data_IF_932478163480
#
_entry.id   IF_932478163480
#
_cell.length_a   1.000
_cell.length_b   1.000
_cell.length_c   1.000
_cell.angle_alpha   90.00
_cell.angle_beta   90.00
_cell.angle_gamma   90.00
#
_symmetry.space_group_name_H-M   'P 1'
#
loop_
_entity.id
_entity.type
_entity.pdbx_description
1 polymer ?
#
# COMPACT_ATOMS: atom_id res chain seq x y z
N UNK A 1 35.31 -18.99 18.36
CA UNK A 1 35.12 -18.39 17.12
C UNK A 1 33.88 -17.63 16.90
N UNK A 2 33.60 -16.64 16.95
CA UNK A 2 32.51 -15.72 16.36
C UNK A 2 32.38 -15.38 15.38
N UNK A 3 31.46 -16.06 14.64
CA UNK A 3 31.06 -16.00 13.08
C UNK A 3 30.40 -14.53 13.06
N UNK A 4 31.11 -13.93 12.37
CA UNK A 4 30.37 -12.45 11.64
C UNK A 4 28.64 -12.44 11.59
N UNK A 5 28.36 -12.09 12.87
CA UNK A 5 26.63 -12.02 12.78
C UNK A 5 26.36 -10.71 11.87
N UNK A 6 25.46 -11.06 11.60
CA UNK A 6 24.90 -10.06 10.31
C UNK A 6 24.41 -8.65 11.14
N UNK A 7 24.44 -7.29 10.67
CA UNK A 7 24.11 -6.65 11.40
C UNK A 7 22.91 -6.22 12.15
N UNK A 8 21.75 -7.02 11.47
CA UNK A 8 20.13 -7.24 12.13
C UNK A 8 20.42 -7.94 13.15
N UNK A 9 20.97 -9.09 13.02
CA UNK A 9 20.97 -9.76 13.82
C UNK A 9 21.45 -9.16 15.96
N UNK A 10 23.00 -9.03 15.31
CA UNK A 10 23.08 -7.94 16.17
C UNK A 10 22.45 -6.68 16.95
N UNK A 11 21.48 -6.26 16.33
CA UNK A 11 20.65 -5.20 16.67
C UNK A 11 18.95 -5.35 17.20
N UNK A 12 18.85 -6.79 16.84
CA UNK A 12 17.93 -7.48 17.54
C UNK A 12 18.16 -7.81 18.71
N UNK A 13 19.14 -8.75 18.83
CA UNK A 13 20.03 -9.23 20.07
C UNK A 13 20.18 -7.69 21.30
N UNK A 14 20.32 -6.68 20.83
CA UNK A 14 21.04 -5.61 21.47
C UNK A 14 19.93 -4.65 21.61
N UNK A 15 18.71 -4.78 20.96
CA UNK A 15 17.47 -3.97 21.03
C UNK A 15 16.33 -4.71 21.54
N UNK A 16 15.90 -5.69 21.28
CA UNK A 16 14.69 -6.88 21.30
C UNK A 16 15.74 -8.50 21.94
N UNK A 17 15.96 -7.94 23.36
CA UNK A 17 16.45 -9.46 23.96
C UNK A 17 15.79 -10.57 23.94
N UNK A 18 14.51 -10.42 24.07
CA UNK A 18 13.63 -11.25 23.93
C UNK A 18 12.77 -11.95 22.80
N UNK A 19 14.25 -11.64 21.75
CA UNK A 19 13.54 -11.71 19.99
C UNK A 19 12.58 -10.55 19.60
N UNK A 20 11.51 -11.19 18.17
CA UNK A 20 10.56 -10.28 17.83
C UNK A 20 9.77 -11.30 17.38
N UNK A 21 8.48 -10.44 16.73
CA UNK A 21 7.68 -11.46 16.06
C UNK A 21 7.63 -11.30 14.57
N UNK A 22 7.14 -12.79 14.02
CA UNK A 22 7.18 -12.80 12.35
C UNK A 22 5.44 -13.35 12.44
N UNK A 23 5.39 -12.20 11.55
CA UNK A 23 3.78 -11.75 11.16
C UNK A 23 3.64 -12.00 9.94
N UNK A 24 2.28 -12.93 9.18
CA UNK A 24 1.85 -12.48 8.24
C UNK A 24 1.36 -11.38 7.12
N UNK A 25 1.51 -10.68 6.37
CA UNK A 25 1.12 -9.73 5.68
C UNK A 25 -0.43 -9.64 6.00
N UNK A 26 -0.96 -10.47 5.52
CA UNK A 26 -2.50 -10.18 5.73
C UNK A 26 -2.94 -10.64 7.09
N UNK A 27 -2.37 -10.93 7.80
CA UNK A 27 -2.73 -10.91 9.37
C UNK A 27 -2.86 -9.38 9.96
N UNK A 28 -1.97 -8.21 9.51
CA UNK A 28 -1.90 -7.14 9.67
C UNK A 28 -2.26 -6.02 8.75
N UNK A 29 -2.75 -6.28 7.76
CA UNK A 29 -3.42 -5.32 6.90
C UNK A 29 -4.80 -6.13 6.17
N UNK A 30 -5.54 -5.08 6.25
CA UNK A 30 -6.66 -5.18 4.87
C UNK A 30 -6.70 -4.54 3.82
N UNK A 31 -7.28 -5.53 2.94
CA UNK A 31 -6.95 -5.02 1.12
C UNK A 31 -8.24 -4.98 0.31
N UNK A 32 -8.55 -4.07 -0.28
CA UNK A 32 -9.85 -3.51 -1.25
C UNK A 32 -10.11 -4.59 -1.84
N UNK A 33 -9.42 -5.61 -2.17
CA UNK A 33 -9.77 -7.34 -2.93
C UNK A 33 -10.19 -8.44 -2.49
N UNK A 34 -10.89 -9.31 -2.67
CA UNK A 34 -10.21 -10.85 -1.99
C UNK A 34 -9.37 -11.49 -2.72
N UNK A 35 -8.73 -12.77 -2.36
CA UNK A 35 -7.71 -13.03 -3.17
C UNK A 35 -8.60 -14.51 -3.13
N UNK A 36 -8.16 -15.07 -4.69
CA UNK A 36 -8.99 -16.64 -4.58
C UNK A 36 -7.88 -17.56 -3.83
N UNK A 37 -8.40 -18.59 -3.03
CA UNK A 37 -7.71 -19.48 -2.34
C UNK A 37 -7.30 -19.35 -1.03
N UNK A 38 -7.68 -17.95 -0.47
CA UNK A 38 -7.21 -17.49 0.91
C UNK A 38 -8.78 -17.78 1.59
N UNK A 39 -8.68 -18.27 2.83
CA UNK A 39 -9.84 -18.88 3.22
C UNK A 39 -10.52 -17.20 3.71
N UNK A 40 -11.36 -17.39 4.10
CA UNK A 40 -13.03 -16.34 4.36
C UNK A 40 -12.46 -15.78 5.17
N UNK A 41 -12.33 -16.24 6.60
CA UNK A 41 -11.70 -15.79 8.19
C UNK A 41 -10.51 -14.87 7.72
N UNK A 42 -9.84 -15.35 7.28
CA UNK A 42 -8.14 -14.33 7.42
C UNK A 42 -8.81 -13.46 6.24
N UNK A 43 -9.76 -12.81 5.45
CA UNK A 43 -10.02 -11.61 4.81
C UNK A 43 -11.82 -11.30 4.81
N UNK A 44 -11.94 -11.15 6.47
CA UNK A 44 -13.26 -11.43 6.78
C UNK A 44 -13.48 -9.57 6.69
N UNK A 45 -12.55 -8.75 6.80
CA UNK A 45 -12.78 -7.60 6.09
C UNK A 45 -12.10 -7.14 4.71
N UNK A 46 -13.32 -6.37 3.64
CA UNK A 46 -12.87 -5.96 2.64
C UNK A 46 -12.86 -4.32 2.36
N UNK A 47 -11.91 -3.36 2.31
CA UNK A 47 -11.90 -2.53 2.61
C UNK A 47 -12.78 -2.06 1.23
N UNK A 48 -13.51 -0.61 1.10
CA UNK A 48 -13.75 -0.12 -0.72
C UNK A 48 -12.85 0.66 -1.09
N UNK A 49 -12.62 1.21 -2.33
CA UNK A 49 -12.03 2.00 -3.19
C UNK A 49 -12.06 2.24 -3.79
N UNK A 50 -12.33 3.40 -4.68
CA UNK A 50 -12.45 3.75 -5.96
C UNK A 50 -11.50 3.37 -7.18
N UNK A 51 -11.76 3.16 -8.22
CA UNK A 51 -11.15 2.55 -9.07
C UNK A 51 -11.26 3.57 -10.90
N UNK A 52 -10.94 3.68 -11.50
CA UNK A 52 -10.92 4.25 -12.68
C UNK A 52 -10.04 3.52 -13.79
N UNK A 53 -10.41 3.87 -15.22
CA UNK A 53 -10.12 3.25 -16.02
C UNK A 53 -8.23 3.71 -16.47
N UNK A 54 -7.38 3.40 -16.83
CA UNK A 54 -5.86 3.69 -16.46
C UNK A 54 -5.93 5.09 -17.95
N UNK A 55 -6.77 5.03 -18.94
CA UNK A 55 -7.09 6.22 -19.71
C UNK A 55 -7.37 7.34 -19.43
N UNK A 56 -8.80 6.98 -18.47
CA UNK A 56 -9.61 8.27 -17.63
C UNK A 56 -8.31 8.70 -16.43
N UNK A 57 -7.51 7.95 -16.00
CA UNK A 57 -6.53 8.35 -14.97
C UNK A 57 -6.05 9.36 -15.61
N UNK A 58 -4.90 9.37 -16.78
CA UNK A 58 -4.66 9.88 -17.44
C UNK A 58 -5.08 11.47 -17.92
N UNK A 59 -6.34 11.20 -18.00
CA UNK A 59 -7.20 12.50 -18.81
C UNK A 59 -7.32 13.64 -17.63
N UNK A 60 -7.14 13.09 -16.05
CA UNK A 60 -7.60 14.14 -14.75
C UNK A 60 -5.94 14.49 -14.57
N UNK A 61 -4.61 14.55 -15.21
CA UNK A 61 -3.00 15.07 -14.99
C UNK A 61 -3.81 16.59 -14.85
N UNK A 62 -2.93 17.40 -14.19
CA UNK A 62 -2.98 18.47 -14.43
C UNK A 62 -1.36 18.86 -13.55
N UNK A 63 -1.20 20.03 -13.74
CA UNK A 63 0.34 20.39 -13.32
C UNK A 63 0.60 20.79 -12.05
N UNK A 64 -0.55 21.73 -11.54
CA UNK A 64 -0.70 21.97 -10.02
C UNK A 64 -1.88 21.54 -8.87
N UNK A 65 -2.38 19.96 -8.93
CA UNK A 65 -2.87 19.45 -8.67
C UNK A 65 -2.54 18.93 -7.53
N UNK A 66 -3.40 18.73 -6.26
CA UNK A 66 -3.48 18.42 -4.74
C UNK A 66 -3.43 16.99 -4.74
N UNK A 67 -4.22 16.46 -5.67
CA UNK A 67 -4.86 14.92 -5.31
C UNK A 67 -3.64 14.15 -6.44
N UNK A 68 -3.10 13.41 -5.42
CA UNK A 68 -2.26 11.80 -6.52
C UNK A 68 -3.17 10.92 -7.07
N UNK A 69 -2.40 10.95 -8.42
CA UNK A 69 -3.10 9.95 -9.34
C UNK A 69 -2.04 8.88 -9.56
N UNK A 70 -2.64 7.58 -8.51
CA UNK A 70 -2.11 6.49 -7.98
C UNK A 70 -2.14 5.33 -9.53
N UNK A 71 -1.05 5.34 -10.64
CA UNK A 71 -1.49 4.21 -11.45
C UNK A 71 -0.58 2.81 -10.73
N UNK A 72 -0.89 2.00 -11.95
CA UNK A 72 0.36 0.65 -11.77
C UNK A 72 1.07 0.58 -12.03
N UNK A 73 1.68 1.83 -13.33
CA UNK A 73 3.00 1.75 -14.08
C UNK A 73 4.17 3.09 -13.49
N UNK A 74 4.58 3.38 -14.13
CA UNK A 74 5.33 4.39 -13.80
C UNK A 74 4.91 6.27 -13.68
N UNK A 75 3.58 6.39 -14.44
CA UNK A 75 3.21 7.26 -14.63
C UNK A 75 3.00 7.94 -13.24
N UNK A 76 3.22 8.94 -13.11
CA UNK A 76 3.12 9.65 -11.51
C UNK A 76 2.70 11.45 -12.71
N UNK A 77 1.65 11.90 -11.61
CA UNK A 77 0.56 13.06 -11.82
C UNK A 77 -0.11 12.97 -10.81
N UNK A 78 -0.97 14.49 -10.68
CA UNK A 78 -1.65 15.28 -10.07
C UNK A 78 -3.07 15.40 -10.18
N UNK A 79 -4.03 15.74 -9.91
CA UNK A 79 -5.33 16.24 -10.11
C UNK A 79 -5.63 17.52 -8.72
N UNK A 80 -6.84 18.00 -9.42
CA UNK A 80 -7.34 18.47 -8.33
C UNK A 80 -8.82 18.05 -7.71
N UNK A 81 -9.32 18.13 -6.59
CA UNK A 81 -10.37 17.49 -6.44
C UNK A 81 -11.94 17.57 -6.62
N UNK A 82 -11.59 18.78 -7.65
CA UNK A 82 -12.38 19.15 -8.23
C UNK A 82 -12.64 18.03 -9.47
N UNK A 83 -11.61 18.12 -10.37
CA UNK A 83 -11.61 17.01 -11.13
C UNK A 83 -11.60 15.60 -11.20
N UNK A 84 -11.32 15.21 -9.72
CA UNK A 84 -11.41 13.87 -9.00
C UNK A 84 -12.71 13.09 -8.89
N UNK A 85 -13.35 14.43 -8.18
CA UNK A 85 -14.83 14.60 -7.92
C UNK A 85 -15.34 12.94 -7.29
N UNK A 86 -16.37 12.23 -7.92
CA UNK A 86 -16.50 10.91 -7.45
C UNK A 86 -15.58 10.08 -7.24
N UNK A 87 -14.34 10.03 -8.17
CA UNK A 87 -13.47 9.25 -7.91
C UNK A 87 -12.28 9.14 -6.66
N UNK A 88 -12.79 10.65 -6.13
CA UNK A 88 -11.65 10.68 -4.78
C UNK A 88 -11.96 9.61 -3.66
N UNK A 89 -10.76 9.09 -3.19
CA UNK A 89 -10.18 8.22 -2.46
C UNK A 89 -9.62 9.15 -1.68
N UNK A 90 -9.54 8.87 -0.11
CA UNK A 90 -8.43 9.75 1.02
C UNK A 90 -7.88 8.41 1.73
N UNK A 91 -6.82 8.17 2.41
CA UNK A 91 -6.30 7.54 3.35
C UNK A 91 -5.00 7.08 3.05
N UNK A 92 -3.98 6.17 4.25
CA UNK A 92 -2.86 5.82 3.86
C UNK A 92 -3.03 3.87 3.41
N UNK A 93 -1.97 3.98 2.42
CA UNK A 93 -2.79 2.84 1.53
C UNK A 93 -0.76 2.61 1.06
N UNK A 94 -0.73 1.22 1.22
CA UNK A 94 -0.13 0.81 -0.08
C UNK A 94 -0.85 0.43 -1.27
N UNK A 95 -0.11 0.51 -2.82
CA UNK A 95 -0.60 0.21 -3.88
C UNK A 95 0.39 -0.82 -4.62
N UNK A 96 -0.37 -2.41 -4.61
CA UNK A 96 0.41 -3.47 -5.60
C UNK A 96 -0.45 -3.33 -7.02
N UNK A 97 0.34 -3.35 -8.44
CA UNK A 97 -0.23 -3.75 -9.39
C UNK A 97 -0.94 -4.71 -9.50
N UNK A 98 -1.57 -4.91 -9.98
CA UNK A 98 -2.81 -5.84 -10.23
C UNK A 98 -2.30 -6.66 -11.26
N UNK A 99 -1.32 -6.23 -12.38
CA UNK A 99 -0.46 -6.77 -13.20
C UNK A 99 0.28 -6.02 -13.94
N UNK A 100 1.25 -6.90 -14.77
CA UNK A 100 2.08 -5.81 -15.23
C UNK A 100 3.76 -5.70 -14.52
N UNK A 101 4.60 -4.71 -14.28
CA UNK A 101 5.31 -4.46 -13.72
C UNK A 101 5.55 -3.79 -12.23
N UNK A 102 5.91 -4.97 -10.75
CA UNK A 102 5.99 -4.93 -10.14
C UNK A 102 6.84 -3.40 -9.34
N UNK A 103 5.84 -2.50 -9.16
CA UNK A 103 6.17 -1.18 -8.45
C UNK A 103 5.29 -1.10 -7.05
N UNK A 104 5.45 -1.02 -6.31
CA UNK A 104 4.97 -1.28 -5.08
C UNK A 104 5.07 0.27 -4.75
N UNK A 105 3.51 1.21 -3.91
CA UNK A 105 4.09 2.54 -3.66
C UNK A 105 3.23 2.48 -2.21
N UNK A 106 3.86 3.28 -1.94
CA UNK A 106 3.12 3.94 -0.74
C UNK A 106 2.24 5.24 -0.88
N UNK A 107 1.48 5.66 -0.17
CA UNK A 107 0.26 7.09 -0.10
C UNK A 107 -0.27 7.23 1.16
N UNK A 108 0.04 8.69 1.69
CA UNK A 108 -1.12 8.89 2.42
C UNK A 108 -1.68 10.24 1.87
N UNK A 109 -2.93 10.52 1.95
CA UNK A 109 -3.51 11.66 1.74
C UNK A 109 -4.67 11.42 0.45
N UNK A 110 -5.04 12.18 0.03
CA UNK A 110 -6.18 12.60 -1.24
C UNK A 110 -5.78 11.63 -2.65
N UNK A 111 -6.56 10.79 -3.41
CA UNK A 111 -5.97 10.21 -4.31
C UNK A 111 -7.07 9.68 -5.09
N UNK A 112 -6.58 9.34 -6.52
CA UNK A 112 -7.43 8.66 -7.56
C UNK A 112 -6.49 7.49 -8.07
N UNK A 113 -6.94 6.14 -7.88
CA UNK A 113 -6.44 4.88 -8.31
C UNK A 113 -6.90 4.43 -9.74
N UNK A 114 -5.67 3.69 -10.48
CA UNK A 114 -5.98 2.72 -11.15
C UNK A 114 -5.58 1.89 -11.33
N UNK A 115 -6.01 0.63 -10.92
CA UNK A 115 -5.36 -0.68 -11.61
C UNK A 115 -4.81 -1.32 -10.46
N UNK A 116 -4.73 -0.80 -8.88
CA UNK A 116 -3.89 -1.23 -7.90
C UNK A 116 -5.20 -2.48 -6.75
N UNK A 117 -4.27 -2.91 -6.36
CA UNK A 117 -5.07 -3.66 -5.67
C UNK A 117 -4.47 -2.76 -4.30
N UNK A 118 -5.36 -2.07 -3.05
CA UNK A 118 -4.95 -1.03 -2.33
C UNK A 118 -5.04 -2.35 -1.02
N UNK A 119 -3.84 -1.84 0.21
CA UNK A 119 -3.77 -2.24 1.43
C UNK A 119 -3.79 -1.23 2.37
N UNK A 120 -4.23 -1.53 3.72
CA UNK A 120 -4.42 -0.28 4.74
C UNK A 120 -3.64 -0.92 5.69
N UNK A 121 -3.25 -0.53 7.11
CA UNK A 121 -3.18 -1.09 8.27
C UNK A 121 -4.76 -1.65 8.84
N UNK A 122 -4.24 -2.87 9.59
CA UNK A 122 -5.28 -3.12 10.27
C UNK A 122 -5.87 -2.25 11.63
N UNK A 123 -5.08 -2.40 12.13
CA UNK A 123 -5.11 -0.86 13.14
C UNK A 123 -4.04 -0.05 13.16
N UNK A 124 -4.30 0.84 14.30
CA UNK A 124 -3.54 1.84 14.72
C UNK A 124 -1.80 1.25 14.90
N UNK A 125 -1.52 0.08 15.55
CA UNK A 125 -0.19 -0.47 16.00
C UNK A 125 0.46 -0.28 14.84
N UNK A 126 -0.15 -0.36 13.35
CA UNK A 126 0.78 -0.68 12.56
C UNK A 126 1.21 0.16 11.69
N UNK A 127 2.53 0.66 11.51
CA UNK A 127 3.33 1.46 10.61
C UNK A 127 2.88 0.73 9.69
N UNK A 128 2.13 1.73 8.79
CA UNK A 128 1.92 1.38 6.93
C UNK A 128 3.50 1.42 6.01
N UNK A 129 3.66 2.67 6.61
CA UNK A 129 5.42 2.75 5.65
C UNK A 129 6.27 1.93 5.95
N UNK A 130 6.73 1.57 7.32
CA UNK A 130 7.82 0.48 7.49
C UNK A 130 7.42 -0.61 6.66
N UNK A 131 5.94 -1.11 6.81
CA UNK A 131 5.74 -2.30 6.05
C UNK A 131 6.46 -2.16 4.31
N UNK A 132 5.99 -0.77 4.15
CA UNK A 132 6.63 -0.46 2.75
C UNK A 132 8.03 -0.54 2.56
N UNK A 133 8.68 0.11 3.35
CA UNK A 133 10.25 -0.49 3.46
C UNK A 133 10.79 -1.51 3.39
N UNK A 134 9.92 -2.40 3.93
CA UNK A 134 10.51 -3.96 4.51
C UNK A 134 9.88 -5.00 3.58
N UNK A 135 9.29 -4.25 3.31
CA UNK A 135 8.52 -5.92 2.11
C UNK A 135 9.44 -6.09 0.80
#
# INVERSE_FOLDING_TARGET
MTQNQPKIEKLISELCPNGVEFLELGDITIWDKRFNGVEKLKQSKVISFKHVSASHLKNLQVDNGEVKLLATGKFDGWTTKELAGENLNNGEVISVPSGGSANLKYYNGDFVDSGNILAIAKDESINLKYIYYFY
#
